data_IF_153440188062
#
_entry.id   IF_153440188062
#
_cell.length_a   1.000
_cell.length_b   1.000
_cell.length_c   1.000
_cell.angle_alpha   90.00
_cell.angle_beta   90.00
_cell.angle_gamma   90.00
#
_symmetry.space_group_name_H-M   'P 1'
#
loop_
_entity.id
_entity.type
_entity.pdbx_description
1 polymer ?
#
# COMPACT_ATOMS: atom_id res chain seq x y z
N UNK A 1 -11.11 -10.51 0.98
CA UNK A 1 -9.88 -10.28 0.56
C UNK A 1 -9.83 -8.47 -0.29
N UNK A 2 -9.02 -7.97 -0.04
CA UNK A 2 -9.50 -6.69 -1.19
C UNK A 2 -8.75 -7.16 -2.91
N UNK A 3 -9.95 -6.58 -3.14
CA UNK A 3 -9.25 -6.95 -5.16
C UNK A 3 -7.94 -5.97 -5.60
N UNK A 4 -7.29 -6.18 -6.42
CA UNK A 4 -6.75 -5.42 -7.72
C UNK A 4 -7.97 -4.14 -8.16
N UNK A 5 -7.52 -2.94 -8.18
CA UNK A 5 -8.71 -2.22 -8.64
C UNK A 5 -8.35 -1.82 -10.43
N UNK A 6 -7.09 -2.65 -10.96
CA UNK A 6 -6.74 -2.84 -12.00
C UNK A 6 -6.76 -4.00 -13.07
N UNK A 7 -7.76 -4.39 -13.94
CA UNK A 7 -7.72 -6.07 -14.26
C UNK A 7 -5.96 -6.42 -14.27
N UNK A 8 -5.73 -7.79 -14.16
CA UNK A 8 -4.33 -8.45 -14.15
C UNK A 8 -3.89 -8.63 -15.21
N UNK A 9 -4.26 -8.03 -16.39
CA UNK A 9 -3.80 -7.63 -17.66
C UNK A 9 -3.15 -6.41 -17.74
N UNK A 10 -3.68 -5.22 -17.19
CA UNK A 10 -2.89 -4.00 -17.03
C UNK A 10 -1.74 -4.12 -15.68
N UNK A 11 -1.29 -5.11 -14.98
CA UNK A 11 -0.16 -5.62 -13.92
C UNK A 11 0.70 -5.32 -14.65
N UNK A 12 1.59 -4.93 -14.00
CA UNK A 12 3.28 -5.62 -13.81
C UNK A 12 4.16 -4.72 -13.57
N UNK A 13 5.65 -5.06 -13.24
CA UNK A 13 6.51 -3.62 -12.51
C UNK A 13 7.06 -2.96 -13.74
N UNK A 14 7.30 -3.92 -14.84
CA UNK A 14 8.06 -3.46 -16.00
C UNK A 14 7.38 -3.09 -16.79
N UNK A 15 7.48 -2.10 -17.46
CA UNK A 15 6.83 -1.45 -18.71
C UNK A 15 6.91 -2.33 -20.12
N UNK A 16 8.06 -3.00 -20.06
CA UNK A 16 8.27 -4.00 -21.17
C UNK A 16 7.76 -5.75 -21.35
N UNK A 17 7.16 -5.80 -19.80
CA UNK A 17 7.32 -7.04 -19.29
C UNK A 17 5.35 -7.59 -18.88
N UNK A 18 4.69 -7.10 -19.94
CA UNK A 18 3.39 -6.99 -20.39
C UNK A 18 2.96 -8.38 -20.08
N UNK A 19 1.71 -8.64 -19.21
CA UNK A 19 1.53 -9.93 -18.80
C UNK A 19 2.57 -11.22 -17.84
N UNK A 20 3.50 -10.60 -17.36
CA UNK A 20 4.14 -11.20 -16.60
C UNK A 20 3.68 -11.77 -15.06
N UNK A 21 2.35 -10.56 -14.40
CA UNK A 21 1.66 -10.77 -13.61
C UNK A 21 0.67 -11.83 -13.40
N UNK A 22 0.18 -12.16 -14.63
CA UNK A 22 -0.44 -13.25 -15.22
C UNK A 22 0.60 -14.81 -15.47
N UNK A 23 1.44 -14.85 -16.48
CA UNK A 23 2.52 -15.96 -15.81
C UNK A 23 3.46 -16.23 -14.92
N UNK A 24 2.93 -15.29 -14.06
CA UNK A 24 3.33 -16.08 -12.56
C UNK A 24 2.43 -16.54 -12.02
N UNK A 25 1.13 -16.00 -11.97
CA UNK A 25 -0.05 -16.56 -11.02
C UNK A 25 0.00 -18.46 -11.47
N UNK A 26 0.04 -17.92 -13.15
CA UNK A 26 -0.13 -19.24 -13.97
C UNK A 26 0.64 -20.59 -13.29
N UNK A 27 2.26 -19.92 -12.73
CA UNK A 27 3.35 -20.85 -12.55
C UNK A 27 2.74 -21.45 -11.17
N UNK A 28 2.10 -20.22 -10.51
CA UNK A 28 1.45 -20.70 -8.66
C UNK A 28 0.36 -21.61 -8.92
N UNK A 29 -0.31 -21.97 -9.99
CA UNK A 29 -1.57 -22.39 -10.47
C UNK A 29 -2.92 -21.80 -10.11
N UNK A 30 -2.62 -20.82 -10.45
CA UNK A 30 -3.66 -20.19 -10.19
C UNK A 30 -4.37 -19.65 -11.04
N UNK A 31 -5.91 -19.31 -11.25
CA UNK A 31 -6.65 -19.56 -12.71
C UNK A 31 -6.66 -18.25 -12.76
N UNK A 32 -5.83 -17.64 -13.14
CA UNK A 32 -6.18 -15.76 -13.47
C UNK A 32 -6.47 -15.74 -14.65
N UNK A 33 -7.31 -14.91 -15.19
CA UNK A 33 -7.67 -14.44 -16.67
C UNK A 33 -7.14 -12.84 -16.66
N UNK A 34 -6.98 -12.35 -17.78
CA UNK A 34 -5.86 -10.90 -17.94
C UNK A 34 -7.50 -9.80 -17.77
N UNK A 35 -8.77 -10.33 -18.11
CA UNK A 35 -9.65 -9.47 -17.95
C UNK A 35 -10.15 -8.98 -16.09
N UNK A 36 -9.62 -10.21 -14.99
CA UNK A 36 -9.63 -10.32 -13.33
C UNK A 36 -9.34 -9.71 -12.79
N UNK A 37 -9.84 -9.19 -11.72
CA UNK A 37 -9.66 -8.14 -10.83
C UNK A 37 -9.55 -9.53 -9.58
N UNK A 38 -7.81 -9.37 -9.60
CA UNK A 38 -7.43 -10.75 -8.44
C UNK A 38 -7.05 -10.08 -6.81
N UNK A 39 -7.52 -10.48 -6.01
CA UNK A 39 -6.82 -10.34 -4.91
C UNK A 39 -5.17 -9.49 -4.56
N UNK A 40 -5.45 -8.49 -4.20
CA UNK A 40 -4.36 -7.63 -3.72
C UNK A 40 -2.60 -8.11 -3.21
N UNK A 41 -3.24 -9.45 -2.46
CA UNK A 41 -1.99 -10.34 -2.16
C UNK A 41 -1.23 -10.85 -3.15
N UNK A 42 -2.20 -11.60 -3.94
CA UNK A 42 -1.60 -12.50 -5.13
C UNK A 42 -0.80 -11.28 -5.83
N UNK A 43 -0.84 -10.08 -6.27
CA UNK A 43 0.27 -9.13 -6.47
C UNK A 43 1.10 -8.56 -6.22
N UNK A 44 0.93 -8.97 -4.47
CA UNK A 44 2.20 -8.52 -3.01
C UNK A 44 3.38 -9.84 -3.58
N UNK A 45 3.11 -11.28 -3.71
CA UNK A 45 3.61 -12.33 -3.54
C UNK A 45 4.42 -12.35 -5.16
N UNK A 46 3.69 -12.03 -6.46
CA UNK A 46 4.52 -11.24 -7.30
C UNK A 46 5.51 -10.77 -7.50
N UNK A 47 5.32 -9.72 -7.01
CA UNK A 47 6.23 -8.13 -6.44
C UNK A 47 7.57 -8.92 -5.16
N UNK A 48 7.65 -9.74 -4.63
CA UNK A 48 8.04 -10.26 -3.73
C UNK A 48 8.81 -11.22 -4.34
N UNK A 49 8.58 -12.22 -5.65
CA UNK A 49 9.14 -12.83 -6.49
C UNK A 49 9.55 -12.49 -7.44
N UNK A 50 9.62 -11.07 -8.10
CA UNK A 50 10.32 -10.32 -8.72
C UNK A 50 11.52 -9.52 -8.24
N UNK A 51 11.37 -9.19 -6.80
CA UNK A 51 12.54 -8.51 -6.16
C UNK A 51 13.76 -9.79 -6.35
N UNK A 52 13.16 -10.71 -5.53
CA UNK A 52 14.31 -12.13 -5.48
C UNK A 52 14.52 -12.62 -6.05
N UNK A 53 13.95 -12.64 -7.89
CA UNK A 53 15.06 -12.70 -8.96
C UNK A 53 15.82 -11.31 -9.21
N UNK A 54 15.67 -10.33 -9.24
CA UNK A 54 16.81 -9.04 -9.34
C UNK A 54 18.09 -9.14 -8.32
N UNK A 55 17.44 -9.49 -7.16
CA UNK A 55 18.31 -9.57 -6.15
C UNK A 55 19.60 -10.70 -6.53
N UNK A 56 18.89 -11.75 -6.92
CA UNK A 56 19.34 -12.69 -7.44
C UNK A 56 20.75 -12.91 -8.74
N UNK A 57 20.02 -11.86 -9.99
CA UNK A 57 20.60 -11.25 -10.72
C UNK A 57 21.53 -10.43 -10.54
N UNK A 58 21.52 -9.38 -9.89
CA UNK A 58 22.29 -8.80 -9.81
C UNK A 58 23.23 -9.15 -8.76
N UNK A 59 23.85 -10.37 -8.20
CA UNK A 59 24.63 -10.87 -7.31
C UNK A 59 25.16 -11.79 -8.48
N UNK A 60 24.61 -12.28 -9.43
CA UNK A 60 24.92 -13.17 -10.56
C UNK A 60 26.21 -11.83 -11.67
N UNK A 61 26.03 -10.64 -11.43
CA UNK A 61 26.37 -9.74 -11.58
C UNK A 61 27.95 -9.39 -10.88
N UNK A 62 28.34 -9.79 -9.58
CA UNK A 62 29.06 -9.45 -8.82
C UNK A 62 28.41 -8.46 -7.97
N UNK A 63 27.51 -7.62 -8.23
CA UNK A 63 26.80 -6.71 -7.37
C UNK A 63 26.76 -7.21 -5.76
N UNK A 64 27.31 -6.48 -5.05
CA UNK A 64 27.37 -6.90 -3.62
C UNK A 64 25.90 -5.60 -3.37
N UNK A 65 25.17 -6.83 -2.57
CA UNK A 65 23.24 -6.13 -2.21
C UNK A 65 23.44 -6.45 -0.77
N UNK A 66 23.26 -5.44 0.51
CA UNK A 66 22.67 -5.67 1.36
C UNK A 66 21.12 -5.16 1.72
N UNK A 67 20.37 -6.30 2.75
CA UNK A 67 19.05 -5.80 2.76
C UNK A 67 19.19 -5.46 3.77
N UNK A 68 18.44 -4.08 4.72
CA UNK A 68 18.78 -4.18 6.05
C UNK A 68 17.06 -3.69 6.29
N UNK A 69 17.20 -4.70 7.89
CA UNK A 69 15.51 -4.54 8.33
C UNK A 69 15.54 -3.49 9.38
N UNK A 70 16.05 -2.27 8.92
CA UNK A 70 16.15 -0.77 10.18
C UNK A 70 14.82 0.15 9.30
N UNK A 71 15.07 1.08 9.96
CA UNK A 71 13.82 2.34 9.46
C UNK A 71 15.48 3.70 9.46
N UNK A 72 15.74 3.77 7.74
CA UNK A 72 15.97 5.40 7.71
C UNK A 72 15.30 6.35 8.19
N UNK A 73 15.43 7.18 9.30
CA UNK A 73 15.40 8.40 9.90
C UNK A 73 15.33 9.55 9.39
N UNK A 74 16.58 9.98 8.46
CA UNK A 74 17.13 10.81 8.08
C UNK A 74 17.82 10.49 6.83
N UNK A 75 18.47 11.53 5.91
CA UNK A 75 19.47 11.45 5.22
C UNK A 75 19.84 12.97 5.45
N UNK A 76 21.37 13.02 5.24
CA UNK A 76 21.99 14.38 4.74
C UNK A 76 22.97 14.31 4.38
N UNK A 77 23.38 15.25 3.24
CA UNK A 77 24.36 15.30 2.39
C UNK A 77 24.15 15.93 1.01
N UNK A 78 25.15 16.19 0.01
CA UNK A 78 24.93 16.35 -1.29
C UNK A 78 25.39 15.83 -2.66
N UNK A 79 25.44 15.73 -3.27
CA UNK A 79 25.92 14.85 -4.75
C UNK A 79 28.02 15.46 -4.74
N UNK A 80 28.39 16.74 -4.42
CA UNK A 80 29.92 16.94 -3.91
C UNK A 80 30.62 15.88 -2.98
N UNK A 81 29.96 15.90 -1.69
CA UNK A 81 30.49 15.24 -0.45
C UNK A 81 30.17 14.15 -0.11
N UNK A 82 28.74 13.38 -0.97
CA UNK A 82 28.05 11.83 -0.22
C UNK A 82 27.20 12.51 0.48
N UNK A 83 25.93 11.23 0.72
CA UNK A 83 25.53 11.07 1.93
C UNK A 83 25.84 10.67 2.47
N UNK A 84 24.79 10.65 4.22
CA UNK A 84 25.29 10.43 5.58
C UNK A 84 23.47 9.23 5.93
N UNK A 85 22.55 8.46 6.31
CA UNK A 85 21.09 7.96 6.66
C UNK A 85 22.02 7.39 7.38
N UNK A 86 20.87 8.39 8.53
CA UNK A 86 20.92 7.82 9.92
C UNK A 86 19.59 7.04 10.01
N UNK A 87 19.96 5.39 11.03
CA UNK A 87 19.04 4.59 10.98
C UNK A 87 18.31 4.80 12.51
N UNK A 88 17.23 4.36 13.04
CA UNK A 88 16.54 4.42 14.40
C UNK A 88 17.35 3.81 15.43
N UNK A 89 18.52 2.66 14.80
CA UNK A 89 19.14 1.93 15.72
C UNK A 89 20.24 3.08 16.17
N UNK A 90 20.62 4.74 15.54
CA UNK A 90 21.66 4.87 15.73
C UNK A 90 22.77 5.09 14.80
N UNK A 91 23.15 3.84 13.98
CA UNK A 91 23.80 3.70 13.02
C UNK A 91 23.85 4.34 11.79
N UNK A 92 24.72 4.60 11.29
CA UNK A 92 24.94 5.94 9.87
C UNK A 92 25.58 5.03 8.84
N UNK A 93 24.58 4.86 7.78
CA UNK A 93 25.20 4.43 6.55
C UNK A 93 25.97 6.07 5.60
N UNK A 94 27.12 5.58 5.21
CA UNK A 94 27.57 6.57 3.89
C UNK A 94 27.59 5.79 2.85
N UNK A 95 27.07 6.89 2.13
CA UNK A 95 26.97 6.84 0.41
C UNK A 95 27.43 7.50 -0.85
N UNK A 96 27.21 7.40 -1.70
CA UNK A 96 27.65 8.13 -2.85
C UNK A 96 26.30 8.86 -3.37
N UNK A 97 25.04 8.44 -2.99
CA UNK A 97 24.14 8.58 -3.99
C UNK A 97 23.12 7.64 -3.12
N UNK A 98 21.45 8.37 -3.46
CA UNK A 98 20.44 7.89 -1.99
C UNK A 98 19.21 7.73 -3.20
N UNK A 99 18.36 6.55 -3.03
CA UNK A 99 17.09 6.61 -4.09
C UNK A 99 16.16 6.26 -2.92
N UNK A 100 14.65 7.96 -2.92
CA UNK A 100 13.90 7.59 -1.81
C UNK A 100 12.69 6.53 -2.43
N UNK A 101 12.88 5.50 -2.18
CA UNK A 101 11.17 4.67 -2.64
C UNK A 101 10.39 4.45 -1.41
N UNK A 102 10.18 5.43 -0.58
CA UNK A 102 9.64 5.80 0.64
C UNK A 102 7.74 5.54 0.41
N UNK A 103 7.17 5.05 -0.64
CA UNK A 103 6.09 4.88 -0.74
C UNK A 103 4.98 5.96 -0.93
N UNK A 104 4.13 5.80 -0.37
CA UNK A 104 2.84 7.03 0.20
C UNK A 104 3.13 7.46 1.28
N UNK A 105 3.29 8.74 1.64
CA UNK A 105 3.08 9.39 2.74
C UNK A 105 1.80 8.85 4.01
N UNK A 106 1.86 9.21 4.98
CA UNK A 106 0.79 8.90 5.57
C UNK A 106 -0.15 9.70 5.60
N UNK A 107 -1.23 9.32 5.62
CA UNK A 107 -2.34 9.74 5.32
C UNK A 107 -2.66 11.47 6.42
N UNK A 108 -2.74 12.05 6.18
CA UNK A 108 -3.17 13.89 7.09
C UNK A 108 -4.60 13.89 7.19
N UNK A 109 -4.65 13.99 8.49
CA UNK A 109 -6.27 14.54 8.54
C UNK A 109 -7.02 15.61 7.87
N UNK A 110 -8.08 14.89 7.51
CA UNK A 110 -8.89 16.27 6.53
C UNK A 110 -8.86 17.11 7.34
N UNK A 111 -8.60 18.40 6.67
CA UNK A 111 -9.13 19.14 7.00
C UNK A 111 -10.46 19.92 7.37
N UNK A 112 -11.52 19.19 7.43
CA UNK A 112 -12.99 19.73 7.62
C UNK A 112 -12.85 18.70 9.06
N UNK A 113 -11.97 17.63 8.92
CA UNK A 113 -12.33 17.13 10.68
C UNK A 113 -11.77 17.79 11.99
N UNK A 114 -12.73 18.14 12.60
CA UNK A 114 -12.97 19.09 13.43
C UNK A 114 -11.36 18.81 14.66
N UNK A 115 -10.45 19.29 15.45
CA UNK A 115 -9.58 19.12 16.26
C UNK A 115 -10.01 18.05 17.77
N UNK A 116 -11.59 18.59 18.20
CA UNK A 116 -12.23 17.59 19.43
C UNK A 116 -12.22 16.32 18.24
N UNK A 117 -12.74 16.40 17.29
CA UNK A 117 -12.60 14.85 16.46
C UNK A 117 -11.56 14.18 16.22
N UNK A 118 -10.59 14.72 15.66
CA UNK A 118 -9.56 14.57 15.52
C UNK A 118 -8.54 13.53 17.16
N UNK A 119 -8.72 14.59 18.36
CA UNK A 119 -8.31 14.17 19.14
C UNK A 119 -9.04 12.92 20.22
N UNK A 120 -10.45 12.70 19.35
CA UNK A 120 -11.30 10.93 19.66
C UNK A 120 -10.36 9.60 19.43
N UNK A 121 -10.39 8.85 20.57
CA UNK A 121 -9.85 7.74 20.19
C UNK A 121 -11.08 7.00 19.28
N UNK A 122 -11.97 7.47 18.69
CA UNK A 122 -12.56 6.72 17.56
C UNK A 122 -12.48 7.30 16.09
N UNK A 123 -11.50 8.21 16.24
CA UNK A 123 -11.23 8.53 14.91
C UNK A 123 -9.71 7.94 14.39
N UNK A 124 -9.57 7.39 13.17
CA UNK A 124 -8.88 7.31 12.54
C UNK A 124 -8.18 7.98 10.95
N UNK A 125 -6.85 8.13 11.21
CA UNK A 125 -6.60 9.19 9.94
C UNK A 125 -6.13 7.95 8.89
N UNK A 126 -5.45 7.33 9.30
CA UNK A 126 -5.19 5.68 8.73
C UNK A 126 -6.49 4.91 8.46
N UNK A 127 -6.64 5.01 7.16
CA UNK A 127 -7.89 3.58 7.00
C UNK A 127 -7.64 2.47 7.17
N UNK A 128 -6.40 1.96 7.49
CA UNK A 128 -5.80 0.64 8.01
C UNK A 128 -5.90 0.45 8.95
N UNK A 129 -5.69 1.27 9.84
CA UNK A 129 -5.42 1.45 11.18
C UNK A 129 -6.30 2.22 12.08
N UNK A 130 -7.28 1.44 12.17
CA UNK A 130 -8.59 2.19 13.08
C UNK A 130 -8.61 1.55 14.61
N UNK A 131 -9.30 2.19 15.40
CA UNK A 131 -9.21 1.75 16.84
C UNK A 131 -10.36 0.55 16.78
N UNK A 132 -9.93 -0.75 17.60
CA UNK A 132 -10.73 -1.50 18.22
C UNK A 132 -11.31 -1.57 19.32
N UNK A 133 -12.77 -0.78 19.62
CA UNK A 133 -13.67 -0.65 20.69
C UNK A 133 -13.84 -1.93 21.24
N UNK A 134 -13.79 -1.61 22.77
CA UNK A 134 -14.31 -3.18 23.12
C UNK A 134 -15.61 -3.76 23.41
N UNK A 135 -16.39 -2.57 22.67
CA UNK A 135 -17.64 -2.80 22.12
C UNK A 135 -17.92 -2.74 20.38
N UNK A 136 -18.78 -3.49 20.11
CA UNK A 136 -18.57 -3.40 18.60
C UNK A 136 -19.57 -1.71 18.53
N UNK A 137 -19.45 -0.84 17.82
CA UNK A 137 -19.46 0.58 17.23
C UNK A 137 -21.28 0.20 16.38
N UNK A 138 -22.41 1.28 16.57
CA UNK A 138 -23.64 0.91 16.00
C UNK A 138 -23.61 1.93 14.51
N UNK A 139 -22.87 2.13 14.09
CA UNK A 139 -22.25 3.09 13.58
C UNK A 139 -20.73 3.46 13.19
N UNK A 140 -20.61 3.26 11.77
CA UNK A 140 -19.09 3.72 11.43
C UNK A 140 -19.55 4.64 10.15
N UNK A 141 -18.85 5.94 10.28
CA UNK A 141 -18.10 6.99 8.89
C UNK A 141 -17.16 6.94 8.39
N UNK A 142 -17.35 6.64 6.88
CA UNK A 142 -15.90 6.79 6.18
C UNK A 142 -16.13 8.15 5.37
N UNK A 143 -14.92 8.81 5.44
CA UNK A 143 -14.70 10.50 4.83
C UNK A 143 -13.97 9.49 3.71
N UNK A 144 -15.01 10.40 2.27
CA UNK A 144 -14.73 9.82 1.35
C UNK A 144 -15.20 8.72 0.67
N UNK A 145 -15.18 8.05 -0.91
CA UNK A 145 -15.67 7.27 -1.44
C UNK A 145 -15.06 7.19 -2.84
N UNK A 146 -13.45 6.89 -2.24
CA UNK A 146 -12.69 6.49 -3.40
C UNK A 146 -12.31 5.38 -3.56
N UNK A 147 -11.66 4.65 -4.18
CA UNK A 147 -11.36 2.39 -3.86
C UNK A 147 -11.05 2.05 -2.53
N UNK A 148 -9.95 3.02 -1.96
CA UNK A 148 -9.23 2.50 -0.39
C UNK A 148 -11.01 3.01 0.73
N UNK A 149 -11.95 3.91 0.17
CA UNK A 149 -13.19 3.84 0.74
C UNK A 149 -13.81 2.36 0.89
N UNK A 150 -13.77 1.95 -0.13
CA UNK A 150 -14.63 0.89 -0.57
C UNK A 150 -14.00 -0.64 -0.20
N UNK A 151 -13.04 -0.58 0.01
CA UNK A 151 -11.95 -1.83 1.03
C UNK A 151 -12.32 -1.68 1.96
N UNK A 152 -12.41 0.11 3.22
CA UNK A 152 -12.97 -0.27 4.05
C UNK A 152 -13.85 0.01 4.65
N UNK A 153 -14.95 0.23 3.77
CA UNK A 153 -16.40 -0.51 4.05
C UNK A 153 -16.97 -2.10 4.33
N UNK A 154 -16.00 -2.78 3.14
CA UNK A 154 -15.55 -3.46 3.41
C UNK A 154 -15.10 -4.53 4.24
N UNK A 155 -14.11 -4.44 4.71
CA UNK A 155 -13.67 -4.79 6.13
C UNK A 155 -14.66 -3.99 7.04
N UNK A 156 -14.79 -3.10 7.64
CA UNK A 156 -15.96 -2.70 8.52
C UNK A 156 -17.11 -3.29 8.57
N UNK A 157 -17.84 -3.69 7.23
CA UNK A 157 -19.29 -4.19 7.22
C UNK A 157 -18.63 -6.27 7.90
N UNK A 158 -17.16 -6.72 7.48
CA UNK A 158 -17.21 -7.89 7.92
C UNK A 158 -16.82 -7.66 9.64
N UNK A 159 -16.57 -6.50 9.52
CA UNK A 159 -15.73 -6.72 11.46
C UNK A 159 -17.24 -6.29 12.30
N UNK A 160 -18.04 -5.65 11.82
CA UNK A 160 -18.84 -5.41 12.72
C UNK A 160 -20.31 -5.43 11.74
N UNK A 161 -21.09 -6.22 11.51
CA UNK A 161 -21.83 -6.74 10.42
C UNK A 161 -23.15 -5.93 10.59
N UNK A 162 -23.31 -5.99 12.14
CA UNK A 162 -24.66 -4.59 12.47
C UNK A 162 -24.35 -3.41 12.68
N UNK A 163 -23.56 -2.80 12.33
CA UNK A 163 -22.96 -1.46 12.74
C UNK A 163 -23.80 -0.50 10.77
N UNK A 164 -24.56 0.38 11.44
CA UNK A 164 -24.63 1.20 10.01
C UNK A 164 -23.45 2.14 9.77
N UNK A 165 -23.33 1.78 8.62
CA UNK A 165 -21.69 1.90 7.95
C UNK A 165 -22.18 2.98 6.60
N UNK A 166 -21.88 4.47 7.07
CA UNK A 166 -21.84 5.90 6.44
C UNK A 166 -20.94 6.52 5.45
N UNK A 167 -21.42 6.29 4.11
CA UNK A 167 -19.98 7.01 3.43
C UNK A 167 -20.01 8.29 3.27
N UNK A 168 -19.44 9.71 3.45
CA UNK A 168 -19.66 10.67 3.07
C UNK A 168 -18.14 11.43 2.00
N UNK A 169 -18.90 12.22 1.13
CA UNK A 169 -17.94 12.24 0.17
C UNK A 169 -18.33 13.94 -0.44
N UNK A 170 -17.14 14.62 -0.98
CA UNK A 170 -17.26 16.08 -1.54
C UNK A 170 -18.27 16.07 -2.64
N UNK A 171 -18.31 15.06 -3.44
CA UNK A 171 -18.82 15.12 -4.74
C UNK A 171 -20.55 13.88 -5.05
N UNK A 172 -20.51 13.30 -3.64
CA UNK A 172 -22.00 12.12 -3.72
C UNK A 172 -21.61 11.37 -4.55
N UNK A 173 -20.13 10.86 -5.46
CA UNK A 173 -19.70 9.86 -6.63
C UNK A 173 -19.14 8.93 -6.22
N UNK A 174 -19.52 7.36 -6.21
CA UNK A 174 -19.17 6.01 -6.03
C UNK A 174 -18.18 5.71 -7.15
N UNK A 175 -16.59 4.89 -6.78
CA UNK A 175 -15.68 5.01 -7.97
C UNK A 175 -16.62 4.48 -8.80
N UNK A 176 -16.16 4.47 -10.09
CA UNK A 176 -16.99 3.73 -11.54
C UNK A 176 -16.51 2.84 -11.55
N UNK A 177 -17.75 1.70 -11.92
CA UNK A 177 -16.79 0.44 -12.28
C UNK A 177 -16.18 0.54 -13.26
N UNK A 178 -15.29 -0.75 -13.83
CA UNK A 178 -14.85 -0.24 -15.43
C UNK A 178 -15.38 -0.74 -16.20
N UNK A 179 -16.51 0.10 -16.78
CA UNK A 179 -16.85 -0.60 -18.15
C UNK A 179 -16.11 -1.04 -19.01
N UNK A 180 -16.93 -1.50 -19.94
CA UNK A 180 -16.06 -2.58 -21.23
C UNK A 180 -14.96 -1.70 -22.09
#
# INVERSE_FOLDING_TARGET
>A
HHLLNVRAAGMGLFADDIGAFIAHAHRQGLPVRGGDFVPRAWFGDYVEAMLAREIEAARGRGCALEVLSVEAVSVRGDDASGYVVLTDAGDTIEADGVILAIGALPPEPLAVVSARARASAAYAADPWHWPRPAAAPDRVVVLGTGLTAVDVLQSAAREWPNAQVTAISRHGRLPQAHHH
#
